data_IF_859804422029
#
_entry.id   IF_859804422029
#
_cell.length_a   1.000
_cell.length_b   1.000
_cell.length_c   1.000
_cell.angle_alpha   90.00
_cell.angle_beta   90.00
_cell.angle_gamma   90.00
#
_symmetry.space_group_name_H-M   'P 1'
#
loop_
_entity.id
_entity.type
_entity.pdbx_description
1 polymer ?
#
# COMPACT_ATOMS: atom_id res chain seq x y z
N UNK A 1 31.70 7.05 -18.39
CA UNK A 1 30.04 6.55 -18.53
C UNK A 1 30.00 6.84 -16.59
N UNK A 2 29.05 7.44 -16.51
CA UNK A 2 28.39 7.87 -15.02
C UNK A 2 28.11 7.24 -14.75
N UNK A 3 28.05 6.42 -12.96
CA UNK A 3 27.72 5.38 -12.62
C UNK A 3 26.63 6.32 -11.84
N UNK A 4 24.90 5.31 -11.89
CA UNK A 4 23.98 5.10 -11.18
C UNK A 4 23.76 4.41 -9.91
N UNK A 5 23.02 4.57 -8.99
CA UNK A 5 23.00 4.21 -7.83
C UNK A 5 21.78 4.35 -7.48
N UNK A 6 20.81 3.16 -6.56
CA UNK A 6 19.46 3.89 -5.85
C UNK A 6 20.00 4.18 -4.30
N UNK A 7 19.91 5.38 -3.96
CA UNK A 7 20.27 5.73 -3.15
C UNK A 7 18.68 5.75 -1.57
N UNK A 8 17.78 5.29 -2.00
CA UNK A 8 16.25 5.14 -1.54
C UNK A 8 15.20 4.30 -2.42
N UNK A 9 14.64 3.52 -1.24
CA UNK A 9 13.64 2.41 -1.40
C UNK A 9 12.45 2.90 -0.32
N UNK A 10 11.05 2.71 -1.31
CA UNK A 10 9.87 2.75 -0.38
C UNK A 10 8.52 1.96 -1.23
N UNK A 11 7.74 1.08 -0.59
CA UNK A 11 6.80 0.51 -0.65
C UNK A 11 5.95 0.36 -0.07
N UNK A 12 4.49 0.41 -0.27
CA UNK A 12 3.74 0.09 0.77
C UNK A 12 2.38 -0.84 -0.49
N UNK A 13 2.34 -1.83 -0.09
CA UNK A 13 1.91 -3.16 -0.82
C UNK A 13 0.76 -4.14 0.31
N UNK A 14 -0.23 -5.28 -0.61
CA UNK A 14 -1.00 -5.64 0.12
C UNK A 14 -0.34 -6.91 0.99
N UNK A 15 0.99 -6.72 1.28
CA UNK A 15 1.91 -8.33 1.68
C UNK A 15 2.61 -7.03 3.06
N UNK A 16 2.61 -5.59 2.64
CA UNK A 16 3.45 -5.00 3.88
C UNK A 16 3.49 -3.63 3.81
N UNK A 17 3.12 -2.38 4.24
CA UNK A 17 3.05 -1.54 4.74
C UNK A 17 4.72 -0.47 4.75
N UNK A 18 5.62 -1.04 4.81
CA UNK A 18 6.91 -0.49 4.61
C UNK A 18 8.03 -2.00 4.14
N UNK A 19 9.14 -1.16 3.77
CA UNK A 19 10.40 -2.24 3.06
C UNK A 19 10.65 -3.81 3.65
N UNK A 20 10.70 -3.70 4.99
CA UNK A 20 11.09 -4.28 6.15
C UNK A 20 9.91 -5.35 6.22
N UNK A 21 8.62 -5.22 6.69
CA UNK A 21 7.50 -6.11 6.25
C UNK A 21 7.14 -6.75 5.09
N UNK A 22 7.46 -5.67 4.19
CA UNK A 22 7.54 -6.54 2.52
C UNK A 22 8.27 -7.45 2.26
N UNK A 23 9.41 -7.30 2.57
CA UNK A 23 10.88 -8.16 2.63
C UNK A 23 10.59 -9.82 3.21
N UNK A 24 9.80 -9.54 4.66
CA UNK A 24 9.40 -10.54 5.47
C UNK A 24 8.60 -11.57 4.85
N UNK A 25 7.61 -10.70 4.49
CA UNK A 25 6.67 -11.53 3.57
C UNK A 25 6.81 -12.36 2.45
N UNK A 26 7.68 -11.35 1.63
CA UNK A 26 8.24 -12.30 0.23
C UNK A 26 8.56 -13.58 0.76
N UNK A 27 10.08 -13.00 1.61
CA UNK A 27 10.85 -14.29 2.10
C UNK A 27 10.09 -15.26 2.95
N UNK A 28 8.90 -15.06 3.23
CA UNK A 28 7.96 -16.20 4.09
C UNK A 28 6.54 -16.45 2.79
N UNK A 29 7.09 -16.42 1.43
CA UNK A 29 6.04 -16.64 0.90
C UNK A 29 4.61 -15.97 0.60
N UNK A 30 4.00 -15.39 1.73
CA UNK A 30 2.74 -14.59 2.39
C UNK A 30 2.37 -14.28 0.91
N UNK A 31 0.65 -14.82 0.83
CA UNK A 31 0.19 -14.15 -0.13
C UNK A 31 -0.58 -13.36 0.59
N UNK A 32 -0.74 -11.60 -0.42
CA UNK A 32 -1.44 -10.88 -0.07
C UNK A 32 -2.71 -10.43 -0.27
N UNK A 33 -3.66 -11.30 -1.33
CA UNK A 33 -4.58 -11.85 -2.43
C UNK A 33 -5.29 -12.35 -1.55
N UNK A 34 -6.43 -11.39 -1.28
CA UNK A 34 -7.61 -11.99 -0.70
C UNK A 34 -8.98 -11.13 -1.07
N UNK A 35 -9.91 -11.47 -0.53
CA UNK A 35 -11.12 -10.63 -0.89
C UNK A 35 -11.12 -9.22 -1.21
N UNK A 36 -11.73 -8.06 -1.92
CA UNK A 36 -11.71 -6.84 -1.23
C UNK A 36 -12.35 -6.06 -0.25
N UNK A 37 -12.02 -5.23 0.44
CA UNK A 37 -12.73 -5.03 2.18
C UNK A 37 -12.96 -3.43 1.37
N UNK A 38 -11.97 -2.79 1.42
CA UNK A 38 -11.87 -1.35 1.66
C UNK A 38 -12.37 -0.04 0.37
N UNK A 39 -11.96 -0.90 -1.00
CA UNK A 39 -12.23 -0.17 -2.31
C UNK A 39 -13.90 -0.80 -2.43
N UNK A 40 -14.52 0.05 -3.18
CA UNK A 40 -15.49 -0.15 -3.81
C UNK A 40 -15.99 -0.25 -4.82
N UNK A 41 -16.56 -1.75 -5.22
CA UNK A 41 -15.89 -2.44 -6.77
C UNK A 41 -17.29 -3.05 -7.29
N UNK A 42 -17.80 -3.15 -8.31
CA UNK A 42 -18.39 -4.26 -9.21
C UNK A 42 -17.65 -5.61 -8.79
N UNK A 43 -17.16 -5.72 -8.40
CA UNK A 43 -15.92 -6.84 -8.88
C UNK A 43 -15.79 -7.41 -7.83
N UNK A 44 -16.25 -6.92 -5.83
CA UNK A 44 -15.91 -7.09 -5.16
C UNK A 44 -16.77 -8.93 -4.94
N UNK A 45 -15.91 -9.37 -3.94
CA UNK A 45 -16.40 -10.77 -3.53
C UNK A 45 -16.63 -11.87 -5.35
N UNK A 46 -16.04 -11.07 -6.37
CA UNK A 46 -16.12 -12.13 -7.30
C UNK A 46 -14.83 -12.51 -8.04
N UNK A 47 -13.62 -11.38 -7.68
CA UNK A 47 -12.37 -11.92 -7.56
C UNK A 47 -11.18 -11.34 -6.83
N UNK A 48 -10.56 -12.21 -6.26
CA UNK A 48 -9.85 -11.71 -5.19
C UNK A 48 -8.46 -10.89 -5.56
N UNK A 49 -8.26 -9.65 -4.61
CA UNK A 49 -6.97 -8.59 -5.19
C UNK A 49 -6.19 -8.72 -3.84
N UNK A 50 -5.14 -7.96 -4.59
CA UNK A 50 -3.47 -7.74 -3.76
C UNK A 50 -4.06 -6.09 -3.45
N UNK A 51 -4.85 -6.09 -2.56
CA UNK A 51 -5.28 -4.79 -2.23
C UNK A 51 -4.55 -4.40 -0.68
N UNK A 52 -4.18 -3.14 -0.68
CA UNK A 52 -3.54 -2.24 0.10
C UNK A 52 -4.51 -2.26 1.31
N UNK A 53 -4.18 -3.21 2.44
CA UNK A 53 -5.15 -3.27 3.22
C UNK A 53 -5.31 -1.89 4.53
N UNK A 54 -4.60 -0.80 4.42
CA UNK A 54 -5.00 0.70 4.81
C UNK A 54 -6.19 1.30 4.56
N UNK A 55 -6.69 1.66 5.37
CA UNK A 55 -8.01 2.67 5.02
C UNK A 55 -7.56 4.11 4.97
N UNK A 56 -8.57 5.03 4.13
CA UNK A 56 -7.94 6.22 3.88
C UNK A 56 -7.39 6.98 4.85
N UNK A 57 -8.34 7.04 6.33
CA UNK A 57 -7.84 7.58 7.69
C UNK A 57 -7.08 7.17 7.95
N UNK A 58 -6.05 5.91 7.84
CA UNK A 58 -5.11 5.36 8.64
C UNK A 58 -3.88 5.80 7.61
N UNK A 59 -4.15 5.83 6.32
CA UNK A 59 -2.99 6.66 5.51
C UNK A 59 -3.12 8.04 5.54
N UNK A 60 -4.31 8.82 5.92
CA UNK A 60 -3.46 10.04 5.92
C UNK A 60 -3.11 9.80 7.60
N UNK A 61 -3.19 9.55 8.31
CA UNK A 61 -2.38 9.07 9.45
C UNK A 61 -0.97 8.60 9.67
N UNK A 62 -0.36 8.02 8.41
CA UNK A 62 0.44 7.33 7.86
C UNK A 62 1.57 8.48 7.70
N UNK A 63 0.65 9.05 6.41
CA UNK A 63 1.47 10.55 5.69
C UNK A 63 1.50 11.43 6.51
N UNK A 64 1.08 11.38 7.80
CA UNK A 64 0.92 12.93 8.94
C UNK A 64 0.34 14.35 8.08
N UNK A 65 -0.94 14.05 7.44
CA UNK A 65 -1.25 14.86 6.57
C UNK A 65 -2.86 14.94 7.59
N UNK A 66 -3.09 16.36 7.12
CA UNK A 66 -4.42 17.12 7.73
C UNK A 66 -5.86 15.76 8.30
N UNK A 67 -6.00 15.61 9.54
CA UNK A 67 -7.22 14.49 9.34
C UNK A 67 -8.64 14.79 8.21
N UNK A 68 -8.66 16.42 8.20
CA UNK A 68 -9.54 16.73 7.09
C UNK A 68 -9.21 16.83 5.40
N UNK A 69 -7.97 16.22 5.12
CA UNK A 69 -6.90 16.22 3.88
C UNK A 69 -8.50 15.47 2.97
N UNK A 70 -8.41 15.84 1.98
CA UNK A 70 -9.30 15.55 0.72
C UNK A 70 -8.56 14.66 -0.45
N UNK A 71 -7.53 14.17 0.34
CA UNK A 71 -6.68 13.75 -0.88
C UNK A 71 -7.07 12.49 -1.58
N UNK A 72 -6.58 11.93 -2.69
CA UNK A 72 -7.54 11.01 -3.74
C UNK A 72 -6.84 9.98 -2.87
N UNK A 73 -6.96 8.40 -2.80
CA UNK A 73 -6.31 7.32 -2.28
C UNK A 73 -5.25 7.25 -2.97
N UNK A 74 -5.10 7.02 -4.34
CA UNK A 74 -3.56 7.09 -4.98
C UNK A 74 -2.77 7.98 -4.48
N UNK A 75 -2.99 9.37 -4.38
CA UNK A 75 -2.21 10.46 -3.56
C UNK A 75 -1.77 9.87 -2.44
N UNK A 76 -2.58 9.42 -1.41
CA UNK A 76 -1.82 8.96 -0.29
C UNK A 76 -1.20 7.88 -0.15
N UNK A 77 -1.68 6.51 -1.20
CA UNK A 77 -0.54 5.98 -0.86
C UNK A 77 0.94 6.38 -1.92
N UNK A 78 1.29 7.49 -2.43
CA UNK A 78 2.12 8.06 -3.01
C UNK A 78 2.65 9.09 -1.94
N UNK A 79 2.35 9.48 -0.81
CA UNK A 79 2.59 9.96 0.48
C UNK A 79 3.32 9.41 1.23
N UNK A 80 2.52 8.22 2.05
CA UNK A 80 3.18 7.38 2.53
C UNK A 80 4.60 6.49 2.17
#
# INVERSE_FOLDING_TARGET
>A
MNKIYVTGIGIISAIGNNVAETLVSVRKQKSGISELKNIKSRHKALVPVGEVKSTNEELIIMGELPPDSKTSRTALLGVV
#
